data_IF_319957025961
#
_entry.id   IF_319957025961
#
_cell.length_a   1.000
_cell.length_b   1.000
_cell.length_c   1.000
_cell.angle_alpha   90.00
_cell.angle_beta   90.00
_cell.angle_gamma   90.00
#
_symmetry.space_group_name_H-M   'P 1'
#
loop_
_entity.id
_entity.type
_entity.pdbx_description
1 polymer ?
#
# COMPACT_ATOMS: atom_id res chain seq x y z
N UNK A 1 -16.02 21.08 -5.30
CA UNK A 1 -14.00 20.89 -5.11
C UNK A 1 -14.18 21.04 -6.38
N UNK A 2 -13.26 21.85 -7.38
CA UNK A 2 -12.54 21.75 -8.26
C UNK A 2 -11.80 20.92 -8.64
N UNK A 3 -11.12 20.15 -8.90
CA UNK A 3 -9.84 19.26 -8.75
C UNK A 3 -8.74 20.45 -8.99
N UNK A 4 -7.86 20.67 -7.68
CA UNK A 4 -7.11 21.08 -7.88
C UNK A 4 -5.67 20.48 -8.55
N UNK A 5 -4.62 21.59 -9.39
CA UNK A 5 -4.17 20.60 -10.17
C UNK A 5 -2.85 20.02 -9.39
N UNK A 6 -3.07 18.84 -9.53
CA UNK A 6 -1.86 17.82 -8.65
C UNK A 6 -0.59 18.09 -10.00
N UNK A 7 0.81 18.35 -9.51
CA UNK A 7 1.84 18.31 -10.61
C UNK A 7 2.10 16.77 -10.80
N UNK A 8 2.16 16.03 -11.89
CA UNK A 8 2.53 14.85 -12.33
C UNK A 8 4.07 14.92 -12.77
N UNK A 9 4.94 13.58 -12.51
CA UNK A 9 6.35 13.83 -12.65
C UNK A 9 6.29 13.12 -14.09
N UNK A 10 7.37 13.93 -14.93
CA UNK A 10 7.65 13.18 -16.14
C UNK A 10 8.28 11.98 -16.53
N UNK A 11 8.27 11.12 -17.17
CA UNK A 11 8.91 10.30 -17.30
C UNK A 11 10.22 10.46 -17.03
N UNK A 12 11.25 11.28 -16.94
CA UNK A 12 12.58 11.44 -16.69
C UNK A 12 12.28 11.91 -15.33
N UNK A 13 11.21 12.69 -14.94
CA UNK A 13 11.52 12.82 -13.01
C UNK A 13 11.55 11.70 -12.39
N UNK A 14 10.31 10.36 -13.27
CA UNK A 14 10.25 9.29 -12.67
C UNK A 14 11.37 8.75 -12.59
N UNK A 15 12.43 8.47 -14.14
CA UNK A 15 13.32 7.93 -13.64
C UNK A 15 14.76 8.23 -13.11
N UNK A 16 15.42 9.34 -12.82
CA UNK A 16 16.19 10.53 -11.89
C UNK A 16 15.68 9.48 -10.63
N UNK A 17 14.37 9.17 -9.68
CA UNK A 17 14.05 8.88 -8.75
C UNK A 17 14.78 7.37 -8.38
N UNK A 18 14.73 6.47 -9.22
CA UNK A 18 15.14 4.86 -9.27
C UNK A 18 16.32 4.57 -8.70
N UNK A 19 17.55 5.67 -8.27
CA UNK A 19 18.31 5.44 -7.84
C UNK A 19 18.48 5.55 -6.45
N UNK A 20 17.88 5.97 -5.51
CA UNK A 20 17.30 6.10 -4.50
C UNK A 20 16.13 4.97 -4.45
N UNK A 21 15.17 4.28 -5.29
CA UNK A 21 14.69 3.41 -4.59
C UNK A 21 15.31 1.79 -4.85
N UNK A 22 16.80 1.89 -5.53
CA UNK A 22 17.24 1.13 -5.87
C UNK A 22 18.12 0.83 -4.86
N UNK A 23 18.32 1.34 -3.74
CA UNK A 23 19.02 1.69 -2.71
C UNK A 23 17.47 0.98 -1.03
N UNK A 24 16.92 0.12 -1.85
CA UNK A 24 16.13 -0.41 -0.53
C UNK A 24 16.71 -1.88 -0.28
N UNK A 25 17.13 -1.96 0.92
CA UNK A 25 17.53 -3.00 1.52
C UNK A 25 17.01 -4.33 0.78
N UNK A 26 17.63 -5.79 0.12
CA UNK A 26 17.14 -6.43 0.00
C UNK A 26 16.19 -7.67 1.05
N UNK A 27 16.55 -7.63 2.22
CA UNK A 27 15.84 -9.03 2.92
C UNK A 27 15.31 -8.35 4.30
N UNK A 28 15.66 -7.30 4.72
CA UNK A 28 15.10 -6.69 5.96
C UNK A 28 15.43 -5.00 5.95
N UNK A 29 14.43 -4.34 6.05
CA UNK A 29 13.83 -3.06 6.01
C UNK A 29 13.41 -3.07 7.10
N UNK A 30 13.18 -0.99 7.56
CA UNK A 30 12.40 -0.51 8.29
C UNK A 30 10.75 -0.30 8.07
N UNK A 31 9.62 -1.11 8.53
CA UNK A 31 8.21 -0.32 8.32
C UNK A 31 7.98 1.20 8.42
N UNK A 32 7.77 1.62 7.50
CA UNK A 32 7.62 3.17 7.53
C UNK A 32 6.18 3.41 8.05
N UNK A 33 5.32 2.68 7.54
CA UNK A 33 3.49 3.09 7.64
C UNK A 33 2.94 1.70 7.86
N UNK A 34 2.19 1.97 8.33
CA UNK A 34 0.92 0.71 9.02
C UNK A 34 -0.28 1.25 8.32
N UNK A 35 -0.94 0.93 7.22
CA UNK A 35 -2.00 1.13 7.05
C UNK A 35 -3.21 -0.02 6.86
N UNK A 36 -4.29 -0.19 7.34
CA UNK A 36 -5.88 -0.78 7.23
C UNK A 36 -6.89 0.04 7.32
N UNK A 37 -7.62 -1.39 6.59
CA UNK A 37 -8.81 -0.75 5.76
C UNK A 37 -10.21 -1.26 6.48
N UNK A 38 -10.83 -0.82 7.87
CA UNK A 38 -11.72 -1.18 8.55
C UNK A 38 -13.06 -1.93 7.59
N UNK A 39 -13.41 -0.70 6.88
CA UNK A 39 -13.97 -0.81 5.77
C UNK A 39 -14.37 -0.77 4.57
N UNK A 40 -15.11 -0.75 3.08
CA UNK A 40 -15.31 0.14 1.86
C UNK A 40 -15.27 1.73 2.51
N UNK A 41 -14.11 2.54 1.17
CA UNK A 41 -13.55 3.90 1.38
C UNK A 41 -13.19 3.78 3.08
N UNK A 42 -13.02 3.24 3.87
CA UNK A 42 -11.99 3.79 5.04
C UNK A 42 -10.51 3.31 4.97
N UNK A 43 -9.68 4.24 5.91
CA UNK A 43 -8.57 3.86 6.25
C UNK A 43 -8.22 4.60 7.32
N UNK A 44 -7.76 3.49 8.10
CA UNK A 44 -6.49 4.03 9.17
C UNK A 44 -5.00 4.03 9.50
N UNK A 45 -4.25 4.74 9.94
CA UNK A 45 -2.92 4.67 9.83
C UNK A 45 -2.55 3.96 11.47
N UNK A 46 -1.93 3.72 11.77
CA UNK A 46 -1.67 3.12 12.97
C UNK A 46 0.12 3.08 13.45
N UNK A 47 0.07 2.67 14.71
CA UNK A 47 1.38 2.69 15.27
C UNK A 47 2.27 1.09 15.15
N UNK A 48 1.06 0.64 15.82
CA UNK A 48 1.68 -0.94 15.67
C UNK A 48 0.18 -1.37 15.41
N UNK A 49 0.82 -2.94 14.54
CA UNK A 49 -0.60 -3.57 14.49
C UNK A 49 -0.23 -5.53 14.73
N UNK A 50 -0.78 -6.25 14.22
CA UNK A 50 -0.70 -7.73 14.81
C UNK A 50 -1.09 -8.32 13.33
N UNK A 51 -0.32 -9.21 13.01
CA UNK A 51 -0.45 -9.63 11.55
C UNK A 51 -0.90 -11.23 12.44
N UNK A 52 -2.21 -12.12 11.70
CA UNK A 52 -2.23 -13.20 12.12
C UNK A 52 -2.23 -14.27 10.73
N UNK A 53 -1.96 -15.59 10.61
CA UNK A 53 -2.28 -16.17 9.19
C UNK A 53 -2.61 -16.36 8.72
N UNK A 54 -4.36 -16.98 8.94
CA UNK A 54 -5.76 -16.54 8.96
C UNK A 54 -6.87 -15.35 8.71
N UNK A 55 -6.37 -14.29 9.50
CA UNK A 55 -6.99 -13.00 9.40
C UNK A 55 -6.43 -12.22 8.98
N UNK A 56 -5.04 -12.22 8.73
CA UNK A 56 -3.74 -11.44 8.18
C UNK A 56 -3.87 -10.28 8.80
N UNK A 57 -3.92 -8.90 8.28
CA UNK A 57 -3.39 -7.52 9.51
C UNK A 57 -4.76 -7.68 10.23
N UNK A 58 -4.97 -7.86 11.39
CA UNK A 58 -6.05 -7.38 12.11
C UNK A 58 -6.52 -6.20 12.41
N UNK A 59 -8.07 -6.17 11.57
CA UNK A 59 -8.97 -4.93 11.34
C UNK A 59 -8.60 -4.31 10.01
N UNK A 60 -8.13 -4.91 8.94
CA UNK A 60 -8.06 -5.11 7.43
C UNK A 60 -9.21 -5.76 6.94
N UNK A 61 -10.30 -5.52 6.34
CA UNK A 61 -11.48 -5.44 5.84
C UNK A 61 -10.87 -7.09 4.28
N UNK A 62 -9.70 -7.08 4.19
CA UNK A 62 -8.97 -8.03 2.98
C UNK A 62 -10.28 -9.31 2.70
N UNK A 63 -10.84 -9.99 3.53
CA UNK A 63 -11.55 -11.10 3.85
C UNK A 63 -13.30 -11.20 3.41
N UNK A 64 -13.45 -9.78 3.95
CA UNK A 64 -14.94 -9.20 4.00
C UNK A 64 -15.26 -8.75 2.55
N UNK A 65 -14.29 -8.06 2.09
CA UNK A 65 -14.29 -7.42 0.60
C UNK A 65 -13.81 -8.72 -0.33
N UNK A 66 -13.55 -9.78 -0.35
CA UNK A 66 -13.37 -11.05 -1.18
C UNK A 66 -12.77 -10.51 -2.62
N UNK A 67 -12.36 -11.41 -3.20
CA UNK A 67 -12.24 -11.14 -4.60
C UNK A 67 -12.97 -11.51 -5.86
N UNK A 68 -13.17 -10.52 -6.35
CA UNK A 68 -13.87 -10.50 -7.56
C UNK A 68 -13.17 -11.43 -9.09
N UNK A 69 -12.32 -11.81 -8.35
CA UNK A 69 -10.86 -12.63 -9.70
C UNK A 69 -10.98 -14.20 -9.38
N UNK A 70 -11.51 -14.31 -8.09
CA UNK A 70 -12.18 -16.02 -7.31
C UNK A 70 -13.25 -16.79 -7.90
N UNK A 71 -13.72 -17.46 -8.34
CA UNK A 71 -14.84 -18.21 -9.04
C UNK A 71 -15.70 -18.05 -8.06
N UNK A 72 -15.85 -17.68 -6.69
CA UNK A 72 -16.94 -17.90 -5.64
C UNK A 72 -17.17 -16.46 -5.11
N UNK A 73 -16.08 -15.62 -5.34
CA UNK A 73 -15.78 -14.46 -4.93
C UNK A 73 -15.21 -14.01 -3.52
N UNK A 74 -15.04 -15.43 -3.18
CA UNK A 74 -13.64 -15.67 -1.73
C UNK A 74 -12.43 -14.91 -1.84
N UNK A 75 -12.45 -14.14 -1.04
CA UNK A 75 -10.83 -14.09 -0.71
C UNK A 75 -9.54 -14.86 -0.81
N UNK A 76 -8.68 -13.99 -1.48
CA UNK A 76 -7.33 -14.40 -1.75
C UNK A 76 -6.25 -14.65 -1.02
N UNK A 77 -6.49 -15.79 -0.34
CA UNK A 77 -5.11 -15.50 1.03
C UNK A 77 -3.64 -15.23 0.85
N UNK A 78 -3.37 -15.18 -0.60
CA UNK A 78 -2.08 -14.53 -1.30
C UNK A 78 -2.14 -12.54 -1.31
N UNK A 79 -3.62 -12.58 -0.94
CA UNK A 79 -3.81 -10.85 -0.86
C UNK A 79 -4.13 -10.57 0.35
N UNK A 80 -3.92 -11.16 1.31
CA UNK A 80 -3.70 -11.07 2.73
C UNK A 80 -3.31 -9.83 3.39
N UNK A 81 -1.88 -9.79 2.93
CA UNK A 81 -1.16 -7.94 2.80
C UNK A 81 -0.68 -7.58 1.62
N UNK A 82 -0.76 -6.06 1.50
CA UNK A 82 0.15 -5.02 0.45
C UNK A 82 1.18 -4.68 1.18
N UNK A 83 2.40 -4.73 0.43
CA UNK A 83 3.71 -4.17 0.38
C UNK A 83 4.05 -3.34 -0.28
N UNK A 84 4.48 -2.09 0.21
CA UNK A 84 5.04 -1.20 -0.97
C UNK A 84 6.25 -0.45 -0.83
N UNK A 85 7.39 -0.06 -1.66
CA UNK A 85 8.26 0.60 -1.07
C UNK A 85 7.93 2.01 -0.85
N UNK A 86 8.38 1.97 0.61
CA UNK A 86 8.37 3.50 0.76
C UNK A 86 8.91 4.80 -0.36
N UNK A 87 10.12 4.47 -0.15
CA UNK A 87 10.84 5.45 -1.68
C UNK A 87 10.17 5.65 -2.93
N UNK A 88 9.08 4.68 -3.02
CA UNK A 88 8.10 4.81 -4.34
C UNK A 88 7.12 5.75 -4.15
N UNK A 89 6.83 5.48 -2.78
CA UNK A 89 5.56 6.25 -2.15
C UNK A 89 6.30 7.76 -2.05
N UNK A 90 7.14 8.04 -1.50
CA UNK A 90 7.88 9.45 -1.28
C UNK A 90 8.37 9.70 -2.93
N UNK A 91 8.43 9.19 -3.66
CA UNK A 91 8.52 9.93 -5.37
C UNK A 91 7.43 9.93 -6.06
N UNK A 92 6.14 9.40 -5.88
CA UNK A 92 4.86 9.33 -6.50
C UNK A 92 3.80 10.39 -5.63
N UNK A 93 4.02 10.33 -4.75
CA UNK A 93 3.27 11.33 -3.62
C UNK A 93 3.92 12.73 -3.94
N UNK A 94 4.20 12.71 -4.35
CA UNK A 94 4.45 14.29 -4.79
C UNK A 94 3.46 15.65 -3.89
N UNK A 95 3.89 16.08 -2.93
CA UNK A 95 3.19 17.36 -2.02
C UNK A 95 2.66 17.95 -2.66
N UNK A 96 1.04 18.68 -2.95
CA UNK A 96 0.65 19.75 -3.19
C UNK A 96 1.73 21.06 -2.46
#
# INVERSE_FOLDING_TARGET
MSPANARHLTAEELHAGMDEIRRSPKDGGVVKMIVRRPAVDERETVQTAEVDLKEGLLGDNWQQRGNPMTADGSADPEMQLNIMNARVIELVAISK
#
